data_IF_267602641364
#
_entry.id   IF_267602641364
#
_cell.length_a   1.000
_cell.length_b   1.000
_cell.length_c   1.000
_cell.angle_alpha   90.00
_cell.angle_beta   90.00
_cell.angle_gamma   90.00
#
_symmetry.space_group_name_H-M   'P 1'
#
loop_
_entity.id
_entity.type
_entity.pdbx_description
1 polymer ?
#
# COMPACT_ATOMS: atom_id res chain seq x y z
N UNK A 1 -12.52 -17.35 -54.21
CA UNK A 1 -12.52 -16.47 -55.28
C UNK A 1 -11.75 -16.63 -56.80
N UNK A 2 -12.13 -18.35 -56.48
CA UNK A 2 -11.46 -19.20 -57.42
C UNK A 2 -12.61 -19.94 -58.54
N UNK A 3 -13.82 -20.11 -58.50
CA UNK A 3 -15.26 -20.21 -59.28
C UNK A 3 -14.91 -19.27 -60.72
N UNK A 4 -14.55 -17.72 -60.41
CA UNK A 4 -14.83 -17.02 -61.16
C UNK A 4 -13.43 -16.95 -62.44
N UNK A 5 -12.15 -17.47 -61.99
CA UNK A 5 -10.86 -17.58 -62.78
C UNK A 5 -10.92 -19.21 -63.56
N UNK A 6 -11.76 -19.87 -63.03
CA UNK A 6 -11.83 -21.10 -63.70
C UNK A 6 -12.70 -21.11 -64.79
N UNK A 7 -14.08 -20.36 -64.55
CA UNK A 7 -14.89 -20.24 -65.89
C UNK A 7 -14.18 -19.63 -66.95
N UNK A 8 -13.43 -18.61 -66.83
CA UNK A 8 -12.66 -17.52 -67.32
C UNK A 8 -11.49 -18.76 -68.68
N UNK A 9 -11.09 -19.39 -67.65
CA UNK A 9 -9.94 -20.16 -68.45
C UNK A 9 -10.83 -21.75 -69.63
N UNK A 10 -11.50 -22.14 -69.32
CA UNK A 10 -12.88 -23.04 -69.92
C UNK A 10 -13.20 -21.99 -71.20
N UNK A 11 -13.88 -20.80 -71.10
CA UNK A 11 -14.26 -20.03 -72.21
C UNK A 11 -12.84 -19.74 -72.99
N UNK A 12 -11.81 -19.12 -72.21
CA UNK A 12 -10.76 -18.83 -73.10
C UNK A 12 -10.43 -20.29 -73.72
N UNK A 13 -10.00 -21.28 -73.09
CA UNK A 13 -9.92 -22.52 -74.44
C UNK A 13 -11.01 -22.79 -75.49
N UNK A 14 -12.26 -22.90 -74.76
CA UNK A 14 -13.24 -23.34 -75.81
C UNK A 14 -13.08 -21.91 -76.87
N UNK A 15 -12.60 -20.45 -76.77
CA UNK A 15 -12.69 -19.70 -77.89
C UNK A 15 -11.13 -19.67 -78.78
N UNK A 16 -10.43 -20.16 -78.25
CA UNK A 16 -9.82 -21.03 -79.24
C UNK A 16 -9.84 -21.97 -79.66
N UNK A 17 -10.47 -23.00 -79.06
CA UNK A 17 -10.75 -24.16 -80.07
C UNK A 17 -11.80 -23.73 -81.23
N UNK A 18 -12.48 -23.05 -81.10
CA UNK A 18 -13.58 -22.39 -82.23
C UNK A 18 -12.75 -21.65 -83.12
N UNK A 19 -11.74 -20.80 -83.12
CA UNK A 19 -10.49 -20.16 -83.93
C UNK A 19 -9.99 -21.56 -84.34
N UNK A 20 -9.20 -22.09 -83.74
CA UNK A 20 -8.54 -23.25 -84.25
C UNK A 20 -9.36 -24.38 -85.75
N UNK A 21 -10.61 -24.81 -85.34
CA UNK A 21 -11.66 -24.95 -86.33
C UNK A 21 -11.72 -24.07 -87.57
N UNK A 22 -11.77 -23.20 -86.76
CA UNK A 22 -12.42 -22.35 -88.12
C UNK A 22 -11.31 -21.70 -89.22
N UNK A 23 -10.09 -22.32 -88.60
CA UNK A 23 -8.38 -21.82 -89.62
C UNK A 23 -8.23 -23.24 -90.50
N UNK A 24 -8.64 -24.42 -89.77
CA UNK A 24 -8.31 -25.71 -90.15
C UNK A 24 -8.72 -25.91 -91.37
N UNK A 25 -10.04 -25.43 -92.36
CA UNK A 25 -10.14 -25.43 -93.49
C UNK A 25 -9.25 -24.94 -94.47
N UNK A 26 -8.68 -23.60 -94.27
CA UNK A 26 -7.83 -22.96 -94.68
C UNK A 26 -6.09 -22.98 -94.67
N UNK A 27 -5.64 -23.95 -93.50
CA UNK A 27 -4.28 -24.83 -93.73
C UNK A 27 -4.65 -26.37 -94.91
N UNK A 28 -5.61 -26.93 -94.49
CA UNK A 28 -5.81 -28.12 -95.03
C UNK A 28 -5.86 -27.47 -97.02
N UNK A 29 -6.37 -25.84 -97.41
CA UNK A 29 -6.02 -25.60 -98.92
C UNK A 29 -4.75 -25.20 -99.40
N UNK A 30 -3.77 -24.88 -98.49
CA UNK A 30 -2.66 -24.91 -98.27
C UNK A 30 -1.94 -25.97 -99.04
N UNK A 31 -2.11 -26.69 -100.33
CA UNK A 31 -1.40 -27.95 -100.98
C UNK A 31 -0.36 -27.14 -101.77
N UNK A 32 1.21 -28.05 -101.67
CA UNK A 32 1.84 -28.11 -102.70
C UNK A 32 2.53 -26.61 -103.33
N UNK A 33 3.46 -26.19 -103.31
CA UNK A 33 4.02 -25.16 -103.99
C UNK A 33 4.54 -25.15 -105.33
N UNK A 34 4.22 -24.14 -105.62
CA UNK A 34 4.48 -24.05 -107.41
C UNK A 34 6.22 -23.71 -107.10
N UNK A 35 6.55 -24.08 -108.61
CA UNK A 35 8.21 -23.70 -108.44
C UNK A 35 8.35 -22.19 -109.02
N UNK A 36 9.44 -21.65 -108.67
CA UNK A 36 10.16 -20.58 -109.31
C UNK A 36 9.57 -18.92 -109.19
N UNK A 37 10.65 -18.38 -108.87
CA UNK A 37 11.08 -16.71 -108.67
C UNK A 37 10.65 -15.97 -107.15
N UNK A 38 12.02 -15.26 -106.20
CA UNK A 38 11.78 -15.79 -105.01
C UNK A 38 10.68 -14.01 -104.75
N UNK A 39 10.05 -14.13 -103.74
CA UNK A 39 10.61 -12.65 -102.48
C UNK A 39 9.86 -12.85 -101.66
N UNK A 40 10.57 -12.89 -100.45
CA UNK A 40 9.92 -12.68 -98.86
C UNK A 40 8.56 -13.02 -98.54
N UNK A 41 7.57 -13.57 -99.21
CA UNK A 41 5.98 -13.81 -98.88
C UNK A 41 5.82 -15.58 -98.76
N UNK A 42 6.58 -16.42 -99.36
CA UNK A 42 6.72 -17.74 -98.51
C UNK A 42 7.18 -18.12 -97.42
N UNK A 43 8.26 -17.51 -96.86
CA UNK A 43 8.55 -18.01 -96.14
C UNK A 43 7.90 -17.50 -94.74
N UNK A 44 7.43 -16.17 -94.83
CA UNK A 44 6.44 -15.37 -93.76
C UNK A 44 4.84 -16.36 -93.70
N UNK A 45 4.72 -17.09 -94.87
CA UNK A 45 3.74 -17.54 -94.38
C UNK A 45 3.67 -19.38 -93.68
N UNK A 46 4.89 -19.86 -94.15
CA UNK A 46 5.33 -21.22 -93.46
C UNK A 46 5.94 -20.73 -91.95
N UNK A 47 6.54 -19.70 -91.93
CA UNK A 47 7.08 -18.99 -90.55
C UNK A 47 5.82 -18.97 -89.61
N UNK A 48 5.05 -18.53 -90.24
CA UNK A 48 3.53 -17.88 -89.36
C UNK A 48 2.38 -19.63 -89.01
N UNK A 49 2.68 -20.17 -90.00
CA UNK A 49 1.98 -22.17 -89.76
C UNK A 49 2.43 -22.64 -88.74
N UNK A 50 3.98 -22.29 -88.62
CA UNK A 50 5.10 -22.93 -87.94
C UNK A 50 5.24 -22.32 -86.47
N UNK A 51 4.61 -20.99 -86.44
CA UNK A 51 4.53 -20.34 -85.00
C UNK A 51 2.94 -20.54 -84.34
N UNK A 52 2.47 -20.11 -85.05
CA UNK A 52 0.69 -20.84 -84.67
C UNK A 52 0.63 -22.68 -83.97
N UNK A 53 1.24 -22.95 -84.91
CA UNK A 53 1.00 -24.75 -84.61
C UNK A 53 2.08 -24.88 -83.10
N UNK A 54 3.06 -24.24 -83.00
CA UNK A 54 4.33 -24.24 -81.67
C UNK A 54 3.13 -23.44 -80.63
N UNK A 55 2.30 -22.17 -81.09
CA UNK A 55 1.54 -21.40 -80.57
C UNK A 55 0.38 -22.64 -79.46
N UNK A 56 -0.34 -23.52 -80.35
CA UNK A 56 -1.25 -24.63 -80.29
C UNK A 56 -0.46 -25.78 -79.55
N UNK A 57 0.56 -26.38 -79.30
CA UNK A 57 1.40 -27.48 -78.81
C UNK A 57 1.54 -26.91 -77.72
N UNK A 58 2.08 -25.14 -77.33
CA UNK A 58 2.08 -24.53 -75.90
C UNK A 58 0.43 -24.99 -75.45
N UNK A 59 -0.33 -24.18 -75.77
CA UNK A 59 -1.67 -23.86 -75.15
C UNK A 59 -2.57 -25.44 -74.54
N UNK A 60 -2.23 -26.69 -75.29
CA UNK A 60 -2.40 -27.77 -75.31
C UNK A 60 -1.68 -28.45 -74.21
N UNK A 61 -0.20 -27.97 -73.68
CA UNK A 61 0.67 -28.54 -72.92
C UNK A 61 -0.11 -27.86 -71.51
N UNK A 62 0.29 -26.70 -71.80
CA UNK A 62 -0.58 -26.13 -70.64
C UNK A 62 -2.11 -26.62 -69.60
N UNK A 63 -2.74 -26.75 -71.04
CA UNK A 63 -4.02 -27.34 -70.47
C UNK A 63 -3.93 -28.43 -69.75
N UNK A 64 -3.37 -29.54 -70.41
CA UNK A 64 -2.87 -30.66 -69.47
C UNK A 64 -2.26 -30.26 -68.18
N UNK A 65 -1.46 -29.56 -68.62
CA UNK A 65 -0.28 -29.15 -66.82
C UNK A 65 -1.24 -29.11 -65.79
N UNK A 66 -2.39 -28.15 -66.18
CA UNK A 66 -3.26 -27.25 -65.30
C UNK A 66 -4.31 -28.67 -64.86
N UNK A 67 -4.57 -29.42 -65.82
CA UNK A 67 -5.99 -30.61 -65.71
C UNK A 67 -5.10 -31.46 -64.44
N UNK A 68 -3.94 -31.81 -64.53
CA UNK A 68 -3.07 -32.54 -64.05
C UNK A 68 -2.71 -31.66 -62.26
N UNK A 69 -2.74 -30.46 -62.14
CA UNK A 69 -2.40 -29.95 -60.88
C UNK A 69 -3.87 -29.74 -60.33
N UNK A 70 -4.69 -29.84 -61.18
CA UNK A 70 -6.40 -29.95 -60.72
C UNK A 70 -6.53 -31.19 -60.03
N UNK A 71 -6.05 -32.18 -60.46
CA UNK A 71 -6.41 -32.98 -59.75
C UNK A 71 -5.65 -33.58 -58.78
N UNK A 72 -4.08 -33.04 -59.11
CA UNK A 72 -3.21 -33.73 -57.82
C UNK A 72 -4.06 -32.22 -56.50
N UNK A 73 -4.71 -31.64 -56.94
CA UNK A 73 -5.35 -30.44 -55.78
C UNK A 73 -6.49 -31.03 -55.10
N UNK A 74 -7.05 -32.11 -55.80
CA UNK A 74 -8.75 -32.55 -55.48
C UNK A 74 -7.95 -33.56 -54.97
N UNK A 75 -6.85 -34.59 -54.89
CA UNK A 75 -6.38 -35.94 -54.32
C UNK A 75 -6.11 -35.47 -52.98
N UNK A 76 -4.90 -34.41 -52.79
CA UNK A 76 -4.81 -33.80 -52.01
C UNK A 76 -5.72 -33.24 -50.92
N UNK A 77 -6.52 -32.72 -51.47
CA UNK A 77 -7.67 -31.90 -50.74
C UNK A 77 -8.37 -33.33 -50.15
N UNK A 78 -8.59 -34.01 -50.45
CA UNK A 78 -8.94 -35.68 -50.11
C UNK A 78 -8.64 -36.21 -49.57
N UNK A 79 -7.29 -36.38 -49.52
CA UNK A 79 -6.23 -36.78 -48.27
C UNK A 79 -6.32 -35.69 -47.22
N UNK A 80 -7.36 -36.20 -46.41
CA UNK A 80 -7.65 -35.12 -45.02
C UNK A 80 -6.61 -35.19 -44.22
N UNK A 81 -6.27 -34.01 -43.67
CA UNK A 81 -4.83 -33.82 -43.31
C UNK A 81 -4.48 -34.23 -42.03
N UNK A 82 -3.34 -35.78 -41.80
CA UNK A 82 -3.82 -36.79 -40.70
C UNK A 82 -3.83 -36.12 -39.58
N UNK A 83 -3.01 -34.85 -39.38
CA UNK A 83 -2.77 -34.08 -38.69
C UNK A 83 -4.31 -33.33 -37.69
N UNK A 84 -5.33 -33.22 -38.62
CA UNK A 84 -6.28 -32.43 -38.18
C UNK A 84 -7.00 -32.69 -36.61
N UNK A 85 -6.73 -34.07 -36.77
CA UNK A 85 -7.47 -34.57 -35.20
C UNK A 85 -6.49 -34.25 -33.97
N UNK A 86 -4.97 -34.19 -33.99
CA UNK A 86 -4.50 -33.83 -32.94
C UNK A 86 -4.33 -32.31 -32.79
N UNK A 87 -4.22 -31.88 -34.34
CA UNK A 87 -4.69 -30.06 -34.36
C UNK A 87 -5.58 -29.77 -32.88
N UNK A 88 -7.33 -30.42 -33.47
CA UNK A 88 -7.93 -29.95 -32.42
C UNK A 88 -7.82 -30.70 -30.89
N UNK A 89 -7.20 -31.50 -31.21
CA UNK A 89 -6.98 -31.86 -29.41
C UNK A 89 -5.98 -31.04 -28.65
N UNK A 90 -5.15 -30.54 -29.44
CA UNK A 90 -4.25 -29.29 -28.58
C UNK A 90 -5.00 -27.99 -28.38
N UNK A 91 -5.83 -27.88 -29.87
CA UNK A 91 -6.51 -26.32 -29.68
C UNK A 91 -7.36 -26.52 -28.45
N UNK A 92 -8.16 -27.50 -28.15
CA UNK A 92 -8.92 -27.46 -26.91
C UNK A 92 -8.52 -28.16 -25.56
N UNK A 93 -7.12 -28.30 -25.54
CA UNK A 93 -6.70 -28.56 -24.68
C UNK A 93 -5.80 -27.08 -24.52
N UNK A 94 -5.49 -25.76 -25.32
CA UNK A 94 -5.38 -24.68 -25.47
C UNK A 94 -6.33 -24.12 -24.59
N UNK A 95 -7.28 -24.00 -25.31
CA UNK A 95 -8.75 -23.53 -25.09
C UNK A 95 -8.86 -23.75 -23.01
N UNK A 96 -9.16 -25.46 -22.81
CA UNK A 96 -8.96 -25.36 -21.73
C UNK A 96 -7.98 -24.88 -20.62
N UNK A 97 -6.49 -24.64 -21.10
CA UNK A 97 -5.44 -24.33 -20.61
C UNK A 97 -5.61 -22.41 -20.19
N UNK A 98 -5.94 -21.92 -21.21
CA UNK A 98 -6.31 -20.36 -21.05
C UNK A 98 -7.62 -20.47 -20.60
N UNK A 99 -9.09 -20.91 -20.42
CA UNK A 99 -9.84 -20.85 -19.48
C UNK A 99 -9.18 -20.96 -18.01
N UNK A 100 -8.30 -21.76 -17.57
CA UNK A 100 -7.86 -21.91 -16.40
C UNK A 100 -6.61 -21.08 -15.57
N UNK A 101 -5.92 -20.41 -16.72
CA UNK A 101 -5.43 -19.12 -16.53
C UNK A 101 -6.08 -18.06 -16.03
N UNK A 102 -7.23 -17.81 -16.96
CA UNK A 102 -7.67 -16.61 -17.19
C UNK A 102 -8.98 -16.85 -15.31
N UNK A 103 -9.21 -17.92 -15.28
CA UNK A 103 -9.67 -18.10 -14.13
C UNK A 103 -8.31 -17.70 -13.12
N UNK A 104 -7.28 -18.21 -12.59
CA UNK A 104 -6.39 -17.93 -11.79
C UNK A 104 -5.75 -16.45 -12.18
N UNK A 105 -5.46 -16.20 -12.94
CA UNK A 105 -5.30 -14.72 -12.73
C UNK A 105 -6.55 -13.47 -12.30
N UNK A 106 -7.80 -13.77 -12.67
CA UNK A 106 -9.31 -13.42 -11.73
C UNK A 106 -8.95 -13.42 -9.98
N UNK A 107 -8.37 -14.68 -9.79
CA UNK A 107 -8.03 -15.32 -8.45
C UNK A 107 -7.21 -14.35 -7.52
N UNK A 108 -5.83 -14.36 -8.41
CA UNK A 108 -4.33 -13.41 -8.15
C UNK A 108 -5.50 -11.86 -7.85
N UNK A 109 -5.87 -11.77 -9.01
CA UNK A 109 -6.65 -10.56 -9.00
C UNK A 109 -7.50 -9.57 -7.44
N UNK A 110 -8.52 -10.72 -7.16
CA UNK A 110 -9.56 -10.37 -5.91
C UNK A 110 -8.32 -10.60 -4.57
N UNK A 111 -7.25 -11.91 -4.42
CA UNK A 111 -6.57 -12.04 -3.03
C UNK A 111 -5.08 -10.40 -3.47
N UNK A 112 -4.70 -10.20 -4.36
CA UNK A 112 -3.74 -9.03 -3.94
C UNK A 112 -4.82 -8.02 -3.85
N UNK A 113 -5.99 -7.79 -4.24
CA UNK A 113 -7.14 -6.55 -3.69
C UNK A 113 -7.09 -6.91 -1.84
N UNK A 114 -7.64 -8.33 -1.42
CA UNK A 114 -7.68 -8.38 0.34
C UNK A 114 -6.36 -7.93 1.13
N UNK A 115 -5.55 -8.51 -0.14
CA UNK A 115 -4.12 -8.55 1.02
C UNK A 115 -3.90 -6.83 0.89
N UNK A 116 -4.12 -5.87 0.22
CA UNK A 116 -4.12 -4.84 -0.05
C UNK A 116 -4.46 -3.64 1.10
N UNK A 117 -5.73 -4.68 1.23
CA UNK A 117 -7.28 -4.04 2.30
C UNK A 117 -6.29 -4.33 3.71
N UNK A 118 -5.93 -5.89 3.80
CA UNK A 118 -5.54 -6.01 5.22
C UNK A 118 -3.93 -5.20 5.44
N UNK A 119 -3.10 -5.18 4.41
CA UNK A 119 -2.13 -4.01 5.07
C UNK A 119 -2.41 -2.63 5.43
N UNK A 120 -3.03 -2.29 4.97
CA UNK A 120 -3.54 -0.78 5.55
C UNK A 120 -4.42 -0.86 6.50
N UNK A 121 -5.15 -2.15 6.69
CA UNK A 121 -5.65 -2.54 8.29
C UNK A 121 -4.52 -2.72 9.23
N UNK A 122 -3.18 -3.14 8.73
CA UNK A 122 -2.40 -3.82 9.82
C UNK A 122 -1.58 -2.75 9.74
N UNK A 123 -1.44 -1.16 9.03
CA UNK A 123 -0.85 -0.14 9.46
C UNK A 123 -1.64 0.41 10.23
N UNK A 124 -2.82 0.42 9.89
CA UNK A 124 -3.99 1.35 10.59
C UNK A 124 -4.04 0.55 12.28
N UNK A 125 -4.18 -0.40 12.58
CA UNK A 125 -4.39 -1.11 13.88
C UNK A 125 -2.99 -1.51 15.09
N UNK A 126 -1.72 -1.15 13.71
CA UNK A 126 -0.80 -1.49 14.52
C UNK A 126 -0.04 -0.61 15.31
N UNK A 127 1.15 -0.51 15.60
CA UNK A 127 1.50 0.39 17.24
C UNK A 127 1.40 1.63 16.47
N UNK A 128 1.56 2.24 15.35
CA UNK A 128 1.60 3.69 14.85
C UNK A 128 0.17 4.18 14.43
N UNK A 129 -0.61 3.41 13.99
CA UNK A 129 -1.98 3.93 13.65
C UNK A 129 -3.22 4.09 15.43
N UNK A 130 -3.92 3.45 15.22
CA UNK A 130 -5.38 3.57 16.38
C UNK A 130 -4.34 3.65 17.72
N UNK A 131 -3.45 2.84 18.22
CA UNK A 131 -2.51 2.85 19.41
C UNK A 131 -2.17 4.18 19.52
N UNK A 132 -1.24 4.73 18.54
CA UNK A 132 -0.88 5.98 19.13
C UNK A 132 -1.70 6.61 19.17
N UNK A 133 -2.83 7.15 18.24
CA UNK A 133 -3.51 8.21 18.23
C UNK A 133 -4.53 8.02 19.69
N UNK A 134 -4.88 6.80 20.00
CA UNK A 134 -5.44 6.49 21.50
C UNK A 134 -4.52 6.70 22.63
N UNK A 135 -3.41 6.64 22.80
CA UNK A 135 -2.00 7.29 23.41
C UNK A 135 -1.94 8.44 23.56
N UNK A 136 -2.39 9.74 22.44
CA UNK A 136 -1.72 10.57 22.27
C UNK A 136 -3.46 11.49 23.07
N UNK A 137 -4.39 11.04 22.49
CA UNK A 137 -5.74 11.47 23.41
C UNK A 137 -5.46 11.28 24.85
N UNK A 138 -5.33 9.86 25.20
CA UNK A 138 -4.79 10.00 27.31
C UNK A 138 -3.74 10.88 27.35
N UNK A 139 -2.49 11.11 26.52
CA UNK A 139 -1.37 12.19 26.94
C UNK A 139 -2.03 13.49 27.31
N UNK A 140 -2.69 13.96 26.45
CA UNK A 140 -3.88 14.94 26.19
C UNK A 140 -4.60 15.22 27.95
N UNK A 141 -5.35 14.37 27.63
CA UNK A 141 -6.05 14.24 28.66
C UNK A 141 -5.26 14.74 30.32
N UNK A 142 -4.12 13.63 30.32
CA UNK A 142 -3.17 13.87 31.40
C UNK A 142 -2.70 15.27 31.96
N UNK A 143 -2.31 15.53 30.72
CA UNK A 143 -1.76 17.11 30.55
C UNK A 143 -2.49 18.18 31.46
N UNK A 144 -3.87 18.22 30.77
CA UNK A 144 -4.79 18.93 31.40
C UNK A 144 -5.41 18.83 32.89
N UNK A 145 -5.21 17.82 33.25
CA UNK A 145 -5.18 17.40 34.57
C UNK A 145 -4.10 17.72 35.47
N UNK A 146 -2.63 17.28 34.89
CA UNK A 146 -1.78 17.54 35.30
C UNK A 146 -1.54 19.10 35.61
N UNK A 147 -2.22 19.80 34.81
CA UNK A 147 -1.93 21.68 34.43
C UNK A 147 -2.20 22.09 35.10
N UNK A 148 -3.99 21.24 35.60
CA UNK A 148 -4.32 22.24 36.79
C UNK A 148 -3.99 22.38 38.20
N UNK A 149 -3.26 21.23 38.77
CA UNK A 149 -2.34 20.62 39.83
C UNK A 149 -1.32 21.48 39.79
N UNK A 150 -0.47 22.17 38.80
CA UNK A 150 0.58 22.36 38.38
C UNK A 150 0.50 24.04 38.94
N UNK A 151 -0.54 24.81 38.17
CA UNK A 151 -0.47 25.93 38.48
C UNK A 151 -1.12 26.21 40.10
N UNK A 152 -1.62 25.32 40.54
CA UNK A 152 -1.38 25.41 42.14
C UNK A 152 0.19 25.55 42.91
N UNK A 153 0.20 24.40 42.52
CA UNK A 153 1.77 24.04 43.24
C UNK A 153 3.29 25.16 42.94
N UNK A 154 3.36 25.13 41.13
CA UNK A 154 4.12 25.88 40.89
C UNK A 154 3.63 27.04 39.89
N UNK A 155 3.76 28.35 40.09
CA UNK A 155 3.03 28.86 39.17
C UNK A 155 3.82 29.28 37.92
N UNK A 156 3.87 29.74 36.77
CA UNK A 156 4.47 29.78 36.01
C UNK A 156 5.49 28.22 34.91
N UNK A 157 4.54 27.02 35.60
CA UNK A 157 5.23 26.15 34.54
C UNK A 157 3.81 25.59 34.40
N UNK A 158 4.53 24.71 33.20
CA UNK A 158 3.45 24.33 32.29
C UNK A 158 3.94 23.07 31.79
N UNK A 159 3.34 21.60 31.47
CA UNK A 159 3.95 20.27 31.19
C UNK A 159 3.94 19.78 29.86
N UNK A 160 4.21 19.47 29.10
CA UNK A 160 4.24 19.18 27.86
C UNK A 160 4.53 17.59 27.63
N UNK A 161 3.29 16.79 27.51
CA UNK A 161 3.24 15.39 27.31
C UNK A 161 3.23 15.26 25.58
N UNK A 162 4.49 14.14 24.95
CA UNK A 162 4.14 13.92 23.31
C UNK A 162 4.50 12.47 23.26
N UNK A 163 3.85 11.69 22.61
CA UNK A 163 4.70 10.34 22.11
C UNK A 163 5.33 10.85 21.14
N UNK A 164 6.59 10.16 20.97
CA UNK A 164 7.55 10.56 20.44
C UNK A 164 8.51 9.05 19.89
N UNK A 165 8.40 8.98 18.68
CA UNK A 165 9.78 7.51 18.19
C UNK A 165 10.89 8.35 18.05
N UNK A 166 12.02 7.52 18.50
CA UNK A 166 13.44 7.80 18.84
C UNK A 166 13.46 7.82 17.16
N UNK A 167 14.18 8.70 16.42
CA UNK A 167 14.70 8.58 14.68
C UNK A 167 15.69 7.95 14.39
N UNK A 168 16.31 7.20 15.63
CA UNK A 168 17.41 6.43 14.85
C UNK A 168 16.55 4.35 15.25
N UNK A 169 15.50 4.77 15.42
CA UNK A 169 14.94 3.15 15.61
C UNK A 169 14.33 2.09 14.14
N UNK A 170 14.66 1.60 13.83
CA UNK A 170 14.04 0.87 12.31
C UNK A 170 12.35 0.68 13.33
N UNK A 171 11.43 0.92 11.86
CA UNK A 171 10.09 0.88 12.01
C UNK A 171 9.71 -0.32 13.03
N UNK A 172 10.18 -1.88 13.20
CA UNK A 172 10.04 -2.87 13.48
C UNK A 172 10.18 -2.99 15.10
N UNK A 173 11.00 -2.04 15.40
CA UNK A 173 11.47 -2.34 16.40
C UNK A 173 11.73 -0.98 17.45
N UNK A 174 11.12 0.35 16.77
CA UNK A 174 10.90 1.70 17.63
C UNK A 174 9.24 1.40 18.63
N UNK A 175 10.08 1.08 20.10
CA UNK A 175 9.20 1.16 20.85
C UNK A 175 8.66 3.08 21.47
N UNK A 176 7.40 3.51 21.13
CA UNK A 176 7.14 4.88 21.32
C UNK A 176 7.82 5.39 22.72
N UNK A 177 8.26 6.53 23.04
CA UNK A 177 8.72 6.75 23.93
C UNK A 177 7.97 8.33 24.48
N UNK A 178 7.15 8.45 25.84
CA UNK A 178 7.04 9.20 26.70
C UNK A 178 7.88 10.34 26.65
N UNK A 179 7.92 11.41 25.78
CA UNK A 179 8.99 12.69 26.05
C UNK A 179 8.23 13.47 27.03
N UNK A 180 8.76 14.04 28.32
CA UNK A 180 8.32 14.87 28.98
C UNK A 180 9.26 16.28 29.01
N UNK A 181 8.34 17.36 28.30
CA UNK A 181 9.41 18.29 28.47
C UNK A 181 8.18 19.71 29.53
N UNK A 182 9.35 20.00 30.23
CA UNK A 182 8.43 20.98 30.94
C UNK A 182 8.88 22.22 30.17
N UNK A 183 7.75 23.53 30.26
CA UNK A 183 8.10 24.57 29.64
C UNK A 183 7.53 25.82 31.31
N UNK A 184 8.35 26.76 30.62
CA UNK A 184 8.69 27.67 32.39
C UNK A 184 8.04 29.26 31.48
N UNK A 185 7.41 29.94 31.96
CA UNK A 185 6.93 31.54 31.84
C UNK A 185 7.86 31.84 32.34
N UNK A 186 8.76 32.36 31.09
CA UNK A 186 9.96 33.13 31.23
C UNK A 186 9.51 35.08 30.53
N UNK A 187 9.73 36.30 31.03
CA UNK A 187 9.49 37.44 30.09
C UNK A 187 10.62 37.63 28.66
N UNK A 188 10.02 37.38 28.09
CA UNK A 188 11.43 38.33 26.40
C UNK A 188 12.18 39.45 26.80
N UNK A 189 13.36 39.38 27.01
CA UNK A 189 14.33 40.14 26.82
C UNK A 189 13.86 41.36 25.90
N UNK A 190 13.72 41.34 24.95
CA UNK A 190 13.34 41.77 23.78
C UNK A 190 12.07 43.19 23.87
N UNK A 191 10.46 42.58 24.15
CA UNK A 191 9.39 43.13 24.08
C UNK A 191 9.11 42.55 25.54
N UNK A 192 9.33 42.40 26.38
CA UNK A 192 8.51 42.40 27.63
C UNK A 192 7.70 41.51 27.24
N UNK A 193 7.46 41.03 27.08
CA UNK A 193 6.11 39.47 27.00
C UNK A 193 6.28 38.56 27.56
N UNK A 194 5.36 37.48 28.20
CA UNK A 194 5.41 36.69 28.42
C UNK A 194 5.70 35.19 27.57
N UNK A 195 6.62 34.51 27.60
CA UNK A 195 6.78 33.70 26.71
C UNK A 195 7.17 32.81 27.31
N UNK A 196 7.02 31.21 26.71
CA UNK A 196 7.09 29.62 27.59
C UNK A 196 8.38 29.18 26.88
N UNK A 197 9.61 29.54 27.75
CA UNK A 197 10.88 28.69 27.72
C UNK A 197 11.05 27.08 27.98
N UNK A 198 11.51 26.22 27.01
CA UNK A 198 11.77 24.56 27.42
C UNK A 198 12.98 24.83 28.63
N UNK A 199 13.06 23.87 29.58
CA UNK A 199 13.98 23.52 30.25
C UNK A 199 13.83 22.02 30.45
N UNK A 200 15.08 21.36 30.69
CA UNK A 200 15.66 20.61 30.90
C UNK A 200 14.83 19.89 32.20
N UNK A 201 14.57 19.24 32.95
CA UNK A 201 13.85 18.24 33.90
C UNK A 201 15.30 18.50 34.86
N UNK A 202 16.68 17.88 34.52
CA UNK A 202 17.78 18.11 35.02
C UNK A 202 18.32 19.41 35.62
N UNK A 203 17.98 20.59 35.50
CA UNK A 203 17.97 22.48 35.19
C UNK A 203 17.15 22.73 36.51
N UNK A 204 16.40 22.01 36.84
CA UNK A 204 15.23 22.41 37.89
C UNK A 204 15.52 21.78 38.97
N UNK A 205 15.59 22.61 40.32
CA UNK A 205 15.56 23.24 41.73
C UNK A 205 15.05 21.49 41.64
N UNK A 206 15.42 20.85 43.45
CA UNK A 206 15.22 19.97 43.68
C UNK A 206 13.24 19.99 44.23
N UNK A 207 12.93 21.15 44.87
CA UNK A 207 11.56 21.70 45.38
C UNK A 207 11.12 21.71 43.54
N UNK A 208 11.30 22.36 42.75
CA UNK A 208 10.33 22.12 41.44
C UNK A 208 10.34 20.85 41.02
N UNK A 209 11.66 19.85 40.98
CA UNK A 209 11.37 18.43 40.38
C UNK A 209 10.22 17.70 40.98
N UNK A 210 9.89 18.28 42.18
CA UNK A 210 9.42 17.40 43.52
C UNK A 210 7.70 18.04 43.48
N UNK A 211 7.39 19.15 43.17
CA UNK A 211 6.28 20.12 42.69
C UNK A 211 5.70 19.23 41.60
N UNK A 212 6.33 19.41 40.09
CA UNK A 212 6.36 18.64 38.98
C UNK A 212 5.68 17.26 39.23
N UNK A 213 6.57 16.51 39.98
CA UNK A 213 6.43 15.16 39.90
C UNK A 213 4.91 14.80 40.57
N UNK A 214 4.92 15.46 41.79
CA UNK A 214 3.51 15.64 42.46
C UNK A 214 2.41 15.82 41.46
N UNK A 215 2.26 17.22 41.12
CA UNK A 215 1.27 17.56 40.35
C UNK A 215 1.19 16.61 39.50
N UNK A 216 1.83 15.73 38.52
CA UNK A 216 2.04 14.38 38.12
C UNK A 216 1.30 13.46 38.01
N UNK A 217 1.70 13.05 39.29
CA UNK A 217 1.18 12.04 40.30
C UNK A 217 -0.51 12.45 40.59
N UNK A 218 -0.55 13.46 41.16
CA UNK A 218 -2.23 13.78 41.20
C UNK A 218 -3.42 13.67 39.81
N UNK A 219 -2.23 14.43 38.81
CA UNK A 219 -3.18 13.91 37.34
C UNK A 219 -3.35 12.85 37.19
N UNK A 220 -2.42 11.78 37.38
CA UNK A 220 -2.45 10.36 36.99
C UNK A 220 -3.86 10.19 38.25
N UNK A 221 -3.78 10.30 39.26
CA UNK A 221 -4.72 9.35 40.10
C UNK A 221 -6.36 10.34 39.99
N UNK A 222 -6.07 11.80 39.04
CA UNK A 222 -7.65 12.05 39.32
C UNK A 222 -7.76 11.95 37.54
N UNK A 223 -7.18 11.40 36.68
CA UNK A 223 -7.40 10.45 35.43
C UNK A 223 -7.87 9.54 35.75
N UNK A 224 -7.36 8.52 36.23
CA UNK A 224 -8.03 7.74 36.22
C UNK A 224 -8.70 7.00 37.43
N UNK A 225 -9.03 8.31 38.28
CA UNK A 225 -10.35 8.11 39.43
C UNK A 225 -11.52 8.28 38.14
N UNK A 226 -11.43 9.56 37.21
CA UNK A 226 -12.08 9.90 36.62
C UNK A 226 -13.00 9.13 35.20
N UNK A 227 -11.82 7.90 35.08
CA UNK A 227 -12.18 6.88 33.65
C UNK A 227 -13.21 5.90 34.73
N UNK A 228 -12.64 6.33 36.08
CA UNK A 228 -14.13 5.11 36.61
C UNK A 228 -13.16 3.72 37.33
N UNK A 229 -11.33 3.52 36.61
CA UNK A 229 -11.06 2.01 36.96
C UNK A 229 -10.32 2.19 38.18
N UNK A 230 -10.15 2.97 38.73
CA UNK A 230 -10.02 3.13 40.69
C UNK A 230 -11.08 3.92 41.52
N UNK A 231 -11.23 3.78 42.32
CA UNK A 231 -11.92 4.25 43.64
C UNK A 231 -11.01 4.18 44.38
N UNK A 232 -10.32 5.13 45.12
CA UNK A 232 -9.63 4.95 46.28
C UNK A 232 -10.45 6.33 46.63
N UNK A 233 -10.30 6.01 48.10
CA UNK A 233 -10.71 6.88 49.51
C UNK A 233 -9.72 7.58 50.11
N UNK A 234 -8.74 6.36 50.16
CA UNK A 234 -7.13 6.93 50.92
C UNK A 234 -6.14 7.19 49.74
N UNK A 235 -5.00 8.39 50.01
CA UNK A 235 -4.11 8.56 49.11
C UNK A 235 -3.21 8.45 50.57
N UNK A 236 -1.78 8.13 50.08
CA UNK A 236 -0.53 7.85 51.01
C UNK A 236 0.59 8.53 49.90
N UNK A 237 1.09 9.40 50.87
CA UNK A 237 2.23 10.29 49.92
C UNK A 237 3.66 10.48 51.09
N UNK A 238 4.78 9.43 50.80
CA UNK A 238 5.69 9.24 51.34
C UNK A 238 6.57 10.71 51.06
N UNK A 239 6.97 11.27 52.32
CA UNK A 239 8.03 12.28 52.38
C UNK A 239 8.18 13.33 51.09
N UNK A 240 6.95 13.74 50.34
CA UNK A 240 6.41 14.39 49.27
C UNK A 240 6.72 15.98 49.59
N UNK A 241 6.77 16.42 50.35
CA UNK A 241 6.89 17.51 50.92
C UNK A 241 8.72 17.78 51.20
N UNK A 242 9.36 16.98 51.41
CA UNK A 242 10.99 16.92 52.06
C UNK A 242 11.65 17.95 50.52
N UNK A 243 12.43 18.97 51.14
CA UNK A 243 13.41 19.31 50.12
C UNK A 243 12.18 20.82 49.60
N UNK A 244 10.89 21.42 49.94
CA UNK A 244 10.42 22.20 49.63
C UNK A 244 10.21 23.18 50.88
N UNK A 245 10.62 24.81 50.47
CA UNK A 245 10.39 25.57 50.93
C UNK A 245 9.01 25.79 51.73
N UNK A 246 9.10 26.64 52.88
CA UNK A 246 7.40 27.20 53.40
C UNK A 246 6.38 27.28 52.44
N UNK A 247 6.50 27.82 51.73
CA UNK A 247 5.48 28.49 50.75
C UNK A 247 5.25 27.38 49.73
N UNK A 248 6.06 26.58 49.31
CA UNK A 248 5.95 25.03 48.31
C UNK A 248 5.32 24.64 49.61
N UNK A 249 5.48 24.18 50.74
CA UNK A 249 4.42 23.17 51.97
C UNK A 249 3.41 23.60 51.95
N UNK A 250 3.12 24.92 52.33
CA UNK A 250 1.80 25.43 52.45
C UNK A 250 0.92 25.49 50.76
N UNK A 251 1.89 25.26 49.60
CA UNK A 251 0.88 25.14 48.35
C UNK A 251 0.53 23.73 48.27
N UNK A 252 1.64 22.94 48.58
CA UNK A 252 1.12 21.43 48.81
C UNK A 252 -0.12 20.74 49.57
N UNK A 253 -0.19 21.76 50.91
CA UNK A 253 -1.20 21.39 52.10
C UNK A 253 -2.56 21.65 51.39
N UNK A 254 -2.23 22.91 50.52
CA UNK A 254 -3.88 23.55 50.36
C UNK A 254 -4.19 22.75 48.74
N UNK A 255 -3.59 22.56 48.20
CA UNK A 255 -3.97 21.25 46.93
C UNK A 255 -3.95 20.04 47.75
N UNK A 256 -4.14 19.19 49.21
CA UNK A 256 -3.97 17.96 49.49
C UNK A 256 -5.15 17.78 49.82
N UNK A 257 -5.47 19.47 50.70
CA UNK A 257 -7.29 19.35 51.82
C UNK A 257 -8.20 19.45 50.61
N UNK A 258 -7.99 19.80 49.14
CA UNK A 258 -8.73 19.88 48.28
C UNK A 258 -9.22 19.03 47.49
N UNK A 259 -8.63 18.01 47.48
CA UNK A 259 -8.36 16.29 46.74
C UNK A 259 -9.96 15.74 47.64
N UNK A 260 -10.67 15.06 46.51
CA UNK A 260 -11.90 14.68 47.14
C UNK A 260 -11.70 13.18 47.66
N UNK A 261 -10.55 13.03 48.34
CA UNK A 261 -10.00 11.84 49.11
C UNK A 261 -10.69 11.83 50.88
N UNK A 262 -11.43 10.76 51.08
CA UNK A 262 -11.77 10.82 52.51
C UNK A 262 -10.69 10.93 53.78
N UNK A 263 -9.70 10.28 53.36
CA UNK A 263 -8.24 10.35 53.92
C UNK A 263 -7.34 10.63 53.18
N UNK A 264 -6.39 11.73 53.35
CA UNK A 264 -4.86 11.83 53.00
C UNK A 264 -3.89 11.59 54.08
N UNK A 265 -3.08 10.42 53.79
CA UNK A 265 -1.85 9.76 55.10
C UNK A 265 -0.93 10.71 54.11
N UNK A 266 -0.05 11.48 55.10
CA UNK A 266 1.52 12.01 54.42
C UNK A 266 2.27 11.51 55.40
N UNK A 267 3.56 10.88 54.79
CA UNK A 267 4.58 10.91 55.64
C UNK A 267 5.54 11.78 55.48
N UNK A 268 6.05 12.42 56.79
CA UNK A 268 7.09 13.62 56.48
C UNK A 268 7.84 13.62 57.46
N UNK A 269 9.30 14.43 57.56
CA UNK A 269 9.90 14.89 58.72
C UNK A 269 9.54 15.35 59.61
N UNK A 270 9.99 15.14 60.84
CA UNK A 270 10.20 15.68 62.23
C UNK A 270 10.59 17.60 61.76
N UNK A 271 10.02 18.01 62.42
CA UNK A 271 9.92 19.65 62.50
C UNK A 271 9.88 20.51 61.27
N UNK A 272 8.80 19.94 60.11
CA UNK A 272 8.74 20.45 59.06
C UNK A 272 7.45 21.28 59.49
N UNK A 273 7.11 22.37 59.13
CA UNK A 273 5.38 23.55 58.72
C UNK A 273 4.30 22.86 58.67
N UNK A 274 4.13 21.54 58.42
CA UNK A 274 3.78 20.74 58.25
C UNK A 274 2.59 20.20 59.64
N UNK A 275 3.00 20.79 60.70
CA UNK A 275 2.47 20.35 61.97
C UNK A 275 0.86 21.10 62.32
N UNK A 276 0.66 22.56 61.81
CA UNK A 276 -0.24 22.59 61.75
C UNK A 276 -1.39 22.96 60.52
N UNK A 277 -1.31 22.25 59.72
CA UNK A 277 -1.81 22.27 58.48
C UNK A 277 -2.62 20.88 58.63
N UNK A 278 -2.49 19.64 59.53
CA UNK A 278 -3.43 18.63 59.18
C UNK A 278 -4.37 18.05 60.64
N UNK A 279 -5.15 17.92 60.01
CA UNK A 279 -6.16 17.42 60.89
C UNK A 279 -5.97 16.37 61.94
N UNK A 280 -4.99 15.42 62.21
CA UNK A 280 -4.13 14.63 62.79
C UNK A 280 -2.82 14.33 62.67
N UNK A 281 -2.03 14.06 63.81
CA UNK A 281 -0.70 13.87 63.74
C UNK A 281 -0.03 12.67 64.72
N UNK A 282 0.36 11.92 63.77
CA UNK A 282 1.10 11.31 64.37
C UNK A 282 3.01 11.14 64.23
N UNK A 283 3.41 10.79 65.71
CA UNK A 283 4.86 11.09 66.02
C UNK A 283 5.19 9.87 66.27
N UNK A 284 6.45 9.18 65.24
CA UNK A 284 7.29 8.40 65.38
C UNK A 284 8.46 8.75 66.15
N UNK A 285 8.71 8.18 67.36
CA UNK A 285 9.41 8.13 68.11
C UNK A 285 10.33 6.74 68.37
N UNK A 286 11.87 6.60 68.36
CA UNK A 286 12.80 5.79 68.29
C UNK A 286 13.99 5.76 69.11
N UNK A 287 13.63 4.95 70.13
CA UNK A 287 14.35 4.86 71.48
C UNK A 287 15.10 3.18 72.06
N UNK A 288 16.02 3.16 72.23
CA UNK A 288 16.64 2.04 72.71
C UNK A 288 16.66 1.04 71.67
N UNK A 289 16.66 1.54 70.06
CA UNK A 289 15.95 0.38 69.76
C UNK A 289 15.07 -0.12 69.10
N UNK A 290 14.04 0.41 69.90
CA UNK A 290 12.54 0.04 69.69
C UNK A 290 11.55 1.15 69.31
N UNK A 291 10.30 1.44 68.09
CA UNK A 291 9.60 2.08 67.62
C UNK A 291 8.28 2.59 68.18
N UNK A 292 7.60 3.48 68.91
CA UNK A 292 6.47 4.01 69.48
C UNK A 292 5.99 4.87 68.72
N UNK A 293 4.65 4.72 68.37
CA UNK A 293 3.65 5.57 68.12
C UNK A 293 3.11 6.83 68.52
N UNK A 294 2.86 7.59 69.07
CA UNK A 294 2.32 8.63 69.88
C UNK A 294 1.86 9.72 69.13
N UNK A 295 0.04 9.37 69.60
CA UNK A 295 -0.49 11.31 68.84
C UNK A 295 -0.04 12.13 69.47
N UNK A 296 0.44 13.28 68.41
CA UNK A 296 0.67 14.63 68.87
C UNK A 296 -0.19 15.26 69.66
N UNK A 297 -0.28 16.09 70.53
CA UNK A 297 -1.03 17.22 71.00
C UNK A 297 -2.21 18.36 70.58
#
# INVERSE_FOLDING_TARGET
>A
MDVLVVASAESVLQQARQVLQRWQPLLTACGEPPADDGDAADVNIALVCQTCSNAIQRTETTGRRMEMLQQQTEVAEAERNPHEGEAARLQALAEEAAATLAALDARRADLAGLVSMLAELDAGFGRTGVQSFALEGILGELQERTQHFLEQLASGFSLQLAASRPAAAAPSTAVERITKTVLVRSRDPSNGLAMLRERNLRQLSGGERRRIALALVLGFADLISARGRLRCNLMVLDEVMQQLDEEGCARVAAVLRRLPHTTVLLVGQANTYVAQTFDAIDVVVKQGGQTTVEVAP
#
